data_IF_045272965435
#
_entry.id   IF_045272965435
#
_cell.length_a   1.000
_cell.length_b   1.000
_cell.length_c   1.000
_cell.angle_alpha   90.00
_cell.angle_beta   90.00
_cell.angle_gamma   90.00
#
_symmetry.space_group_name_H-M   'P 1'
#
loop_
_entity.id
_entity.type
_entity.pdbx_description
1 polymer ?
#
# COMPACT_ATOMS: atom_id res chain seq x y z
N UNK A 1 5.61 17.54 30.50
CA UNK A 1 4.82 16.31 31.00
C UNK A 1 3.70 16.10 29.70
N UNK A 2 3.73 15.83 28.72
CA UNK A 2 2.59 15.58 27.65
C UNK A 2 2.19 14.30 27.40
N UNK A 3 1.66 13.63 28.49
CA UNK A 3 1.38 12.14 28.24
C UNK A 3 0.37 12.15 26.20
N UNK A 4 1.24 12.30 25.83
CA UNK A 4 0.29 12.14 24.43
C UNK A 4 -0.26 10.62 24.56
N UNK A 5 -1.72 10.55 24.62
CA UNK A 5 -2.52 9.51 24.81
C UNK A 5 -2.06 8.53 23.24
N UNK A 6 -1.60 7.70 23.76
CA UNK A 6 -1.02 6.64 22.93
C UNK A 6 -1.78 5.67 22.18
N UNK A 7 -2.86 6.15 20.87
CA UNK A 7 -3.67 5.26 20.95
C UNK A 7 -3.01 3.68 20.79
N UNK A 8 -4.06 2.78 21.22
CA UNK A 8 -3.49 1.66 21.92
C UNK A 8 -2.36 0.84 20.74
N UNK A 9 -1.73 -0.29 21.40
CA UNK A 9 -0.50 -0.69 20.31
C UNK A 9 -1.12 -1.48 19.42
N UNK A 10 -1.92 -1.71 18.36
CA UNK A 10 -2.54 -2.49 17.54
C UNK A 10 -1.56 -3.43 17.06
N UNK A 11 -1.99 -5.03 17.14
CA UNK A 11 -1.49 -5.94 16.70
C UNK A 11 -1.31 -6.17 15.09
N UNK A 12 -0.71 -6.49 14.49
CA UNK A 12 -0.68 -7.28 13.19
C UNK A 12 0.03 -8.65 13.17
N UNK A 13 -0.28 -8.87 11.64
CA UNK A 13 1.01 -10.79 12.14
C UNK A 13 1.59 -10.91 10.86
N UNK A 14 3.13 -11.22 10.90
CA UNK A 14 3.61 -11.70 9.99
C UNK A 14 3.46 -13.19 9.90
N UNK A 15 3.20 -13.87 8.93
CA UNK A 15 3.49 -15.16 8.43
C UNK A 15 4.36 -15.46 7.03
N UNK A 16 4.86 -16.88 7.11
CA UNK A 16 5.30 -16.65 5.38
C UNK A 16 4.90 -18.23 5.18
N UNK A 17 4.78 -18.45 3.71
CA UNK A 17 4.30 -19.34 2.65
C UNK A 17 5.54 -19.90 2.69
N UNK A 18 4.99 -21.63 2.46
CA UNK A 18 5.94 -22.49 2.09
C UNK A 18 5.97 -22.48 0.53
N UNK A 19 6.99 -22.76 -0.06
CA UNK A 19 6.51 -22.85 -1.89
C UNK A 19 6.31 -24.53 -1.95
N UNK A 20 6.92 -25.15 -1.07
CA UNK A 20 6.88 -26.66 -0.73
C UNK A 20 5.38 -27.14 -0.90
N UNK A 21 4.44 -26.06 -0.55
CA UNK A 21 2.74 -26.35 -0.66
C UNK A 21 2.39 -26.11 -1.68
N UNK A 22 2.66 -24.64 -2.44
CA UNK A 22 2.47 -24.43 -3.82
C UNK A 22 3.29 -23.58 -4.28
N UNK A 23 3.72 -23.87 -5.30
CA UNK A 23 4.53 -22.89 -5.79
C UNK A 23 4.02 -21.35 -5.83
N UNK A 24 3.02 -21.55 -6.20
CA UNK A 24 1.84 -20.14 -6.75
C UNK A 24 0.87 -19.70 -5.76
N UNK A 25 0.95 -19.90 -3.96
CA UNK A 25 0.48 -19.91 -3.50
C UNK A 25 -0.80 -18.22 -3.17
N UNK A 26 -0.16 -17.71 -3.11
CA UNK A 26 -0.46 -16.23 -3.54
C UNK A 26 -1.69 -16.35 -4.77
N UNK A 27 -1.35 -16.80 -6.09
CA UNK A 27 -1.59 -16.70 -6.62
C UNK A 27 -3.42 -17.58 -6.95
N UNK A 28 -3.10 -18.68 -6.27
CA UNK A 28 -4.34 -19.56 -6.11
C UNK A 28 -4.94 -18.83 -5.10
N UNK A 29 -4.84 -18.13 -4.21
CA UNK A 29 -5.69 -17.18 -3.02
C UNK A 29 -6.44 -15.84 -3.99
N UNK A 30 -5.68 -15.21 -4.85
CA UNK A 30 -5.60 -14.41 -5.58
C UNK A 30 -6.95 -14.75 -6.92
N UNK A 31 -7.05 -15.93 -7.31
CA UNK A 31 -7.62 -16.50 -7.90
C UNK A 31 -8.73 -16.61 -7.65
N UNK A 32 -9.35 -17.07 -6.34
CA UNK A 32 -10.41 -17.11 -5.48
C UNK A 32 -10.94 -15.75 -5.64
N UNK A 33 -10.20 -14.69 -4.78
CA UNK A 33 -10.67 -13.25 -4.87
C UNK A 33 -11.30 -12.76 -6.01
N UNK A 34 -10.76 -12.66 -7.23
CA UNK A 34 -10.55 -12.12 -8.68
C UNK A 34 -11.85 -12.75 -9.18
N UNK A 35 -12.16 -14.14 -8.91
CA UNK A 35 -13.32 -15.13 -9.33
C UNK A 35 -14.68 -14.51 -8.53
N UNK A 36 -14.41 -14.41 -7.25
CA UNK A 36 -15.59 -13.58 -6.67
C UNK A 36 -16.25 -12.69 -6.69
N UNK A 37 -15.28 -11.44 -7.01
CA UNK A 37 -15.35 -9.76 -7.46
C UNK A 37 -16.00 -9.83 -8.77
N UNK A 38 -15.87 -10.78 -9.81
CA UNK A 38 -16.22 -10.87 -11.14
C UNK A 38 -17.65 -11.47 -11.37
N UNK A 39 -18.25 -12.37 -9.79
CA UNK A 39 -19.66 -12.65 -9.57
C UNK A 39 -20.00 -11.67 -9.04
N UNK A 40 -19.63 -10.90 -8.11
CA UNK A 40 -20.50 -9.60 -7.21
C UNK A 40 -20.33 -8.87 -8.70
N UNK A 41 -19.83 -8.54 -9.59
CA UNK A 41 -20.24 -8.06 -10.91
C UNK A 41 -21.53 -8.37 -11.74
N UNK A 42 -21.17 -10.06 -11.65
CA UNK A 42 -22.70 -10.57 -12.58
C UNK A 42 -23.61 -10.10 -11.43
N UNK A 43 -24.00 -9.61 -10.03
CA UNK A 43 -25.32 -9.64 -9.39
C UNK A 43 -25.19 -11.24 -8.97
N UNK A 44 -24.09 -12.26 -8.58
CA UNK A 44 -24.12 -13.59 -8.40
C UNK A 44 -23.80 -13.91 -6.75
N UNK A 45 -23.00 -13.15 -6.46
CA UNK A 45 -22.64 -12.86 -4.94
C UNK A 45 -22.67 -11.54 -4.74
N UNK A 46 -22.85 -11.36 -3.31
CA UNK A 46 -23.01 -10.25 -2.92
C UNK A 46 -21.62 -9.80 -2.17
N UNK A 47 -21.12 -8.17 -2.25
CA UNK A 47 -19.61 -7.60 -1.42
C UNK A 47 -19.14 -8.29 -0.92
N UNK A 48 -20.18 -8.15 0.35
CA UNK A 48 -19.89 -9.02 1.80
C UNK A 48 -19.19 -10.43 2.00
N UNK A 49 -19.77 -11.67 0.52
CA UNK A 49 -19.31 -12.32 0.34
C UNK A 49 -18.12 -12.89 -0.37
N UNK A 50 -16.79 -11.88 -0.75
CA UNK A 50 -15.98 -11.72 -1.34
C UNK A 50 -15.02 -12.01 -0.07
N UNK A 51 -14.17 -13.19 -0.33
CA UNK A 51 -12.79 -13.41 1.07
C UNK A 51 -12.36 -14.79 0.13
N UNK A 52 -11.55 -14.68 1.15
CA UNK A 52 -10.64 -16.04 0.52
C UNK A 52 -9.98 -16.85 2.01
N UNK A 53 -9.96 -17.97 2.63
CA UNK A 53 -9.44 -18.42 3.72
C UNK A 53 -7.89 -18.57 3.38
N UNK A 54 -6.88 -18.22 4.38
CA UNK A 54 -5.42 -18.48 4.76
C UNK A 54 -5.02 -19.12 5.52
N UNK A 55 -4.93 -20.22 5.19
CA UNK A 55 -4.28 -21.50 5.62
C UNK A 55 -2.71 -21.42 6.53
N UNK A 56 -2.38 -21.08 8.09
CA UNK A 56 -1.47 -21.46 8.97
C UNK A 56 -1.55 -22.90 8.70
N UNK A 57 -0.50 -23.47 8.33
CA UNK A 57 -0.12 -24.93 8.11
C UNK A 57 0.26 -25.27 9.02
N UNK A 58 0.01 -26.31 10.05
CA UNK A 58 0.81 -27.37 11.27
C UNK A 58 1.85 -27.52 10.13
N UNK A 59 3.07 -27.74 10.86
CA UNK A 59 4.17 -28.03 10.71
C UNK A 59 4.15 -29.73 10.96
N UNK A 60 3.86 -30.93 10.23
CA UNK A 60 4.33 -32.22 10.89
C UNK A 60 5.55 -32.04 12.22
N UNK A 61 6.54 -31.72 11.55
CA UNK A 61 7.91 -31.78 12.32
C UNK A 61 7.55 -31.28 13.94
N UNK A 62 6.76 -30.05 14.21
CA UNK A 62 6.39 -29.43 15.23
C UNK A 62 6.19 -30.37 16.86
N UNK A 63 7.48 -30.27 17.30
CA UNK A 63 6.86 -31.49 18.74
C UNK A 63 6.30 -30.17 19.71
N UNK A 64 6.30 -29.14 19.98
CA UNK A 64 5.91 -28.00 21.09
C UNK A 64 4.52 -27.39 20.69
N UNK A 65 3.89 -27.57 21.87
CA UNK A 65 2.45 -26.63 21.17
C UNK A 65 2.69 -25.37 20.52
N UNK A 66 1.98 -25.24 19.75
CA UNK A 66 1.45 -24.00 18.80
C UNK A 66 2.03 -22.59 20.32
N UNK A 67 2.99 -22.14 19.74
CA UNK A 67 3.13 -20.35 20.85
C UNK A 67 1.68 -19.70 20.46
N UNK A 68 1.66 -18.83 21.41
CA UNK A 68 1.45 -17.25 21.34
C UNK A 68 -0.21 -17.55 21.41
N UNK A 69 -0.79 -18.89 21.33
CA UNK A 69 -2.27 -19.18 21.35
C UNK A 69 -3.44 -17.75 21.57
N UNK A 70 -2.89 -17.69 23.18
CA UNK A 70 -4.16 -16.42 23.89
C UNK A 70 -3.63 -15.45 22.98
N UNK A 71 -2.80 -14.72 22.30
CA UNK A 71 -2.57 -13.54 21.95
C UNK A 71 -3.53 -13.86 20.54
N UNK A 72 -3.39 -14.87 19.55
CA UNK A 72 -3.96 -14.86 18.63
C UNK A 72 -5.81 -14.66 18.67
N UNK A 73 -5.61 -15.55 19.95
CA UNK A 73 -7.54 -15.60 20.47
C UNK A 73 -7.88 -14.62 20.72
N UNK A 74 -7.17 -13.43 21.50
CA UNK A 74 -7.41 -11.82 21.79
C UNK A 74 -7.51 -11.11 20.23
N UNK A 75 -6.90 -11.30 19.27
CA UNK A 75 -7.24 -10.98 18.16
C UNK A 75 -8.19 -11.11 17.77
N UNK A 76 -8.45 -12.80 17.53
CA UNK A 76 -9.68 -13.10 16.96
C UNK A 76 -11.22 -12.53 17.48
N UNK A 77 -10.92 -12.29 19.36
CA UNK A 77 -12.09 -11.99 19.76
C UNK A 77 -12.29 -10.38 19.44
N UNK A 78 -11.01 -9.37 19.19
CA UNK A 78 -11.17 -7.88 18.50
C UNK A 78 -12.01 -8.05 17.08
N UNK A 79 -11.80 -8.73 16.30
CA UNK A 79 -12.11 -8.65 14.87
C UNK A 79 -13.67 -9.14 15.03
N UNK A 80 -13.78 -10.09 16.26
CA UNK A 80 -15.33 -10.74 15.98
C UNK A 80 -16.13 -9.12 16.89
N UNK A 81 -15.82 -8.24 16.87
CA UNK A 81 -16.52 -6.47 17.92
C UNK A 81 -16.85 -6.14 16.15
N UNK A 82 -18.58 -5.41 16.35
CA UNK A 82 -18.48 -4.91 15.67
C UNK A 82 -18.26 -3.45 15.12
N UNK A 83 -16.68 -2.81 15.94
CA UNK A 83 -16.39 -1.86 15.63
C UNK A 83 -15.11 -2.71 15.33
N UNK A 84 -14.67 -3.40 14.63
CA UNK A 84 -12.79 -3.73 14.42
C UNK A 84 -12.04 -2.78 13.42
N UNK A 85 -11.18 -2.72 14.30
CA UNK A 85 -10.14 -2.01 13.40
C UNK A 85 -9.51 -2.74 12.22
N UNK A 86 -8.68 -2.72 11.53
CA UNK A 86 -7.91 -3.01 10.31
C UNK A 86 -6.63 -3.70 11.02
N UNK A 87 -6.87 -5.40 11.16
CA UNK A 87 -6.01 -6.22 11.53
C UNK A 87 -4.88 -6.62 10.26
N UNK A 88 -3.91 -6.74 10.34
CA UNK A 88 -2.97 -6.64 8.78
C UNK A 88 -2.44 -7.74 8.92
N UNK A 89 -2.36 -8.77 7.73
CA UNK A 89 -1.69 -10.29 7.63
C UNK A 89 -0.27 -10.27 6.62
N UNK A 90 0.73 -9.88 7.26
CA UNK A 90 1.80 -9.48 6.17
C UNK A 90 2.27 -11.13 6.10
N UNK A 91 2.43 -11.30 4.66
CA UNK A 91 3.03 -12.53 3.69
C UNK A 91 3.79 -12.52 3.21
N UNK A 92 5.00 -13.26 3.64
CA UNK A 92 5.98 -13.35 2.40
C UNK A 92 6.99 -14.49 2.42
N UNK A 93 7.27 -14.90 1.20
CA UNK A 93 8.41 -15.94 0.77
C UNK A 93 9.77 -15.72 0.24
N UNK A 94 9.90 -14.67 1.55
CA UNK A 94 10.93 -13.52 1.70
C UNK A 94 11.71 -12.91 0.30
N UNK A 95 11.21 -13.52 -1.04
CA UNK A 95 11.66 -12.39 -2.23
C UNK A 95 10.58 -11.30 -2.13
N UNK A 96 9.10 -11.79 -2.13
CA UNK A 96 7.82 -11.17 -2.37
C UNK A 96 7.56 -10.54 -0.87
N UNK A 97 6.35 -9.57 -0.93
CA UNK A 97 5.70 -9.62 0.29
C UNK A 97 3.96 -9.28 -0.05
N UNK A 98 3.17 -9.75 0.75
CA UNK A 98 1.94 -9.18 0.53
C UNK A 98 1.48 -8.41 1.84
N UNK A 99 0.38 -7.68 1.77
CA UNK A 99 -0.19 -7.43 3.09
C UNK A 99 -1.71 -8.09 2.75
N UNK A 100 -2.35 -8.52 3.41
CA UNK A 100 -3.79 -8.90 3.82
C UNK A 100 -4.69 -8.35 4.75
N UNK A 101 -6.28 -8.02 4.63
CA UNK A 101 -7.40 -7.68 5.29
C UNK A 101 -7.47 -8.77 6.29
N UNK A 102 -7.82 -8.77 7.70
CA UNK A 102 -8.03 -10.26 8.34
C UNK A 102 -8.90 -9.50 8.88
N UNK A 103 -10.39 -10.38 8.66
CA UNK A 103 -11.55 -9.91 8.99
C UNK A 103 -12.41 -11.01 10.30
N UNK A 104 -11.69 -12.17 10.07
CA UNK A 104 -11.90 -13.25 10.80
C UNK A 104 -10.64 -14.28 11.20
N UNK A 105 -10.82 -15.10 12.34
CA UNK A 105 -9.46 -16.05 12.37
C UNK A 105 -10.50 -16.96 13.26
N UNK A 106 -10.17 -18.05 12.87
CA UNK A 106 -10.95 -19.47 13.35
C UNK A 106 -9.86 -20.76 13.84
N UNK A 107 -9.81 -21.38 14.88
CA UNK A 107 -8.63 -22.81 15.20
C UNK A 107 -9.32 -23.93 14.79
N UNK A 108 -10.47 -24.20 14.32
CA UNK A 108 -10.90 -25.20 14.03
C UNK A 108 -11.41 -25.40 12.61
N UNK A 109 -11.41 -26.62 12.00
CA UNK A 109 -11.70 -27.33 10.90
C UNK A 109 -13.21 -26.17 10.34
N UNK A 110 -12.71 -25.79 8.77
CA UNK A 110 -13.73 -24.97 8.32
C UNK A 110 -14.65 -25.55 8.09
N UNK A 111 -15.75 -25.62 7.86
CA UNK A 111 -17.18 -26.43 7.66
C UNK A 111 -17.23 -26.62 6.03
N UNK A 112 -17.61 -27.25 5.49
CA UNK A 112 -17.82 -27.96 4.02
C UNK A 112 -17.92 -26.51 2.99
N UNK A 113 -19.17 -25.82 3.80
CA UNK A 113 -19.86 -24.67 2.93
C UNK A 113 -18.49 -23.33 2.96
N UNK A 114 -17.63 -24.19 3.31
CA UNK A 114 -16.28 -22.68 3.14
C UNK A 114 -15.32 -23.13 2.08
N UNK A 115 -15.36 -24.54 1.82
CA UNK A 115 -14.24 -24.96 0.51
C UNK A 115 -14.71 -24.19 -0.95
N UNK A 116 -15.18 -23.48 -1.14
CA UNK A 116 -15.56 -22.47 -2.13
C UNK A 116 -14.16 -21.44 -2.35
N UNK A 117 -14.01 -21.66 -1.13
CA UNK A 117 -13.38 -20.10 -0.77
C UNK A 117 -11.61 -20.50 0.03
N UNK A 118 -11.41 -21.73 -0.53
CA UNK A 118 -10.39 -22.29 0.23
C UNK A 118 -9.12 -22.94 -0.86
N UNK A 119 -8.34 -22.50 -1.28
CA UNK A 119 -7.23 -23.19 -2.15
C UNK A 119 -7.21 -24.64 -2.57
N UNK A 120 -7.28 -25.36 -3.55
CA UNK A 120 -7.12 -26.98 -3.84
C UNK A 120 -6.21 -27.53 -3.20
N UNK A 121 -4.96 -26.69 -3.24
CA UNK A 121 -4.06 -27.49 -2.77
C UNK A 121 -3.68 -27.71 -1.54
N UNK A 122 -4.51 -27.19 0.26
CA UNK A 122 -4.76 -27.63 1.43
C UNK A 122 -5.77 -28.86 1.42
N UNK A 123 -6.47 -29.34 0.22
CA UNK A 123 -6.98 -30.47 0.29
C UNK A 123 -6.13 -31.57 -0.36
N UNK A 124 -6.14 -31.35 -1.57
CA UNK A 124 -5.18 -32.35 -2.40
C UNK A 124 -3.80 -32.64 -1.72
N UNK A 125 -2.97 -31.94 -0.98
CA UNK A 125 -2.18 -32.12 -0.22
C UNK A 125 -2.66 -32.84 1.24
N UNK A 126 -3.66 -32.45 1.87
CA UNK A 126 -3.97 -33.06 3.28
C UNK A 126 -3.55 -32.10 4.37
N UNK A 127 -3.61 -30.60 4.03
CA UNK A 127 -2.51 -30.27 4.93
C UNK A 127 -3.62 -30.12 6.13
N UNK A 128 -3.07 -29.84 7.19
CA UNK A 128 -4.19 -28.99 8.85
C UNK A 128 -3.41 -28.10 8.85
N UNK A 129 -4.21 -27.16 9.18
CA UNK A 129 -3.55 -25.80 9.70
C UNK A 129 -4.09 -25.78 11.20
N UNK A 130 -3.28 -25.04 11.84
CA UNK A 130 -3.88 -24.41 13.30
C UNK A 130 -4.69 -23.31 13.18
N UNK A 131 -4.45 -22.10 12.10
CA UNK A 131 -5.53 -21.08 12.11
C UNK A 131 -5.94 -21.06 10.66
N UNK A 132 -7.07 -20.28 10.61
CA UNK A 132 -7.77 -20.24 9.36
C UNK A 132 -8.04 -18.69 9.35
N UNK A 133 -7.24 -17.55 8.36
CA UNK A 133 -7.38 -15.98 8.54
C UNK A 133 -8.48 -16.06 7.35
N UNK A 134 -9.73 -15.54 7.44
CA UNK A 134 -10.39 -15.15 6.44
C UNK A 134 -10.18 -13.32 6.05
N UNK A 135 -9.81 -13.71 4.80
CA UNK A 135 -9.14 -12.49 4.11
C UNK A 135 -9.92 -11.88 2.99
N UNK A 136 -10.40 -10.97 3.22
CA UNK A 136 -11.13 -9.81 2.88
C UNK A 136 -10.68 -9.00 1.10
N UNK A 137 -9.14 -8.93 1.61
CA UNK A 137 -8.83 -8.00 0.55
C UNK A 137 -6.83 -8.41 0.66
N UNK A 138 -6.62 -8.36 -0.74
CA UNK A 138 -4.80 -8.99 -0.64
C UNK A 138 -4.07 -7.35 -1.61
N UNK A 139 -3.42 -7.04 -0.72
CA UNK A 139 -2.76 -6.24 -1.45
C UNK A 139 -0.80 -6.54 -1.96
N UNK A 140 -0.66 -6.27 -2.88
CA UNK A 140 0.90 -6.68 -3.22
C UNK A 140 1.78 -5.18 -2.82
N UNK A 141 2.57 -5.39 -1.83
CA UNK A 141 4.02 -4.38 -1.47
C UNK A 141 5.11 -4.34 -2.12
N UNK A 142 5.70 -5.78 -2.21
CA UNK A 142 6.58 -6.14 -2.83
C UNK A 142 6.26 -7.35 -3.86
N UNK A 143 7.27 -7.52 -4.92
CA UNK A 143 7.44 -8.65 -5.86
C UNK A 143 8.73 -8.85 -6.11
N UNK A 144 8.74 -10.06 -6.12
CA UNK A 144 10.63 -10.54 -6.50
C UNK A 144 11.60 -9.50 -5.97
N UNK A 145 11.73 -8.85 -4.89
CA UNK A 145 12.74 -8.17 -4.15
C UNK A 145 13.03 -8.18 -2.95
N UNK A 146 14.34 -9.19 -2.60
CA UNK A 146 14.43 -9.59 -1.29
C UNK A 146 15.15 -8.10 -0.79
N UNK A 147 15.54 -7.08 -0.83
CA UNK A 147 16.31 -6.06 -0.66
C UNK A 147 14.97 -5.10 -0.18
N UNK A 148 13.83 -4.85 -0.93
CA UNK A 148 13.05 -4.20 -0.65
C UNK A 148 11.91 -4.81 0.50
N UNK A 149 11.34 -6.07 0.55
CA UNK A 149 11.30 -7.33 1.43
C UNK A 149 11.81 -6.79 2.75
N UNK A 150 12.86 -6.92 2.85
CA UNK A 150 13.52 -6.62 4.06
C UNK A 150 13.62 -4.96 4.67
N UNK A 151 13.38 -3.68 3.59
CA UNK A 151 12.97 -2.72 4.15
C UNK A 151 11.79 -2.50 4.28
N UNK A 152 10.77 -3.35 3.93
CA UNK A 152 9.21 -3.19 4.36
C UNK A 152 8.90 -3.91 5.85
N UNK A 153 9.61 -5.04 6.17
CA UNK A 153 9.55 -5.88 7.19
C UNK A 153 10.48 -4.93 8.45
N UNK A 154 11.26 -3.96 8.57
CA UNK A 154 12.02 -3.52 9.24
C UNK A 154 10.89 -2.36 9.93
N UNK A 155 9.95 -2.22 9.12
CA UNK A 155 9.00 -1.02 9.68
C UNK A 155 7.88 -1.62 10.66
N UNK A 156 7.79 -2.96 10.84
CA UNK A 156 7.11 -3.21 11.71
C UNK A 156 8.14 -3.88 12.81
N UNK A 157 7.71 -3.67 14.31
CA UNK A 157 8.44 -4.09 15.46
C UNK A 157 7.70 -5.13 15.89
N UNK A 158 8.65 -6.44 16.56
CA UNK A 158 8.22 -7.63 16.86
C UNK A 158 7.87 -7.28 18.21
N UNK A 159 6.70 -8.02 18.91
CA UNK A 159 6.60 -7.77 20.24
C UNK A 159 6.92 -8.87 20.66
N UNK A 160 7.46 -10.19 20.59
CA UNK A 160 8.20 -10.72 21.25
C UNK A 160 10.15 -10.93 20.67
N UNK A 161 10.42 -9.44 21.04
CA UNK A 161 11.56 -9.10 20.67
C UNK A 161 11.54 -7.80 20.93
N UNK A 162 11.29 -7.68 21.83
CA UNK A 162 11.13 -6.08 22.65
C UNK A 162 10.88 -4.84 21.28
N UNK A 163 10.27 -4.73 20.56
CA UNK A 163 9.31 -4.06 19.85
C UNK A 163 10.21 -3.98 18.85
N UNK A 164 11.47 -4.54 18.35
CA UNK A 164 12.17 -4.37 17.59
C UNK A 164 12.01 -4.70 16.41
N UNK A 165 12.75 -4.01 15.19
CA UNK A 165 12.46 -4.06 13.42
C UNK A 165 12.60 -5.57 13.17
N UNK A 166 11.53 -6.43 12.56
CA UNK A 166 11.14 -7.15 11.87
C UNK A 166 12.53 -8.20 11.14
N UNK A 167 13.20 -8.90 11.52
CA UNK A 167 14.29 -9.44 10.98
C UNK A 167 14.08 -10.64 9.78
N UNK A 168 14.58 -10.79 8.91
CA UNK A 168 14.58 -11.93 7.80
C UNK A 168 15.13 -12.79 8.00
N UNK A 169 16.25 -12.66 8.40
CA UNK A 169 17.23 -14.10 8.97
C UNK A 169 17.22 -14.21 10.17
N UNK A 170 17.06 -13.82 11.17
CA UNK A 170 16.63 -14.44 12.27
C UNK A 170 15.43 -13.68 13.25
N UNK A 171 14.62 -13.49 12.61
CA UNK A 171 13.20 -12.84 13.61
C UNK A 171 12.35 -13.98 13.41
N UNK A 172 11.92 -14.75 12.40
CA UNK A 172 11.24 -15.12 11.78
C UNK A 172 10.96 -16.45 12.50
N UNK A 173 10.70 -17.07 13.49
CA UNK A 173 10.50 -17.92 14.20
C UNK A 173 9.58 -17.95 14.96
N UNK A 174 8.86 -19.05 15.49
CA UNK A 174 7.01 -19.15 16.24
C UNK A 174 6.53 -18.68 15.74
N UNK A 175 6.00 -18.41 13.92
CA UNK A 175 4.96 -17.84 13.03
C UNK A 175 3.62 -18.05 13.69
N UNK A 176 2.83 -17.28 13.24
CA UNK A 176 3.04 -15.94 12.91
C UNK A 176 3.50 -15.14 14.03
N UNK A 177 4.22 -13.92 13.70
CA UNK A 177 4.84 -13.51 14.64
C UNK A 177 3.84 -12.05 14.87
N UNK A 178 3.33 -11.73 16.38
CA UNK A 178 3.22 -10.99 16.22
C UNK A 178 3.58 -9.21 16.46
N UNK A 179 3.60 -8.70 15.50
CA UNK A 179 4.18 -6.90 15.36
C UNK A 179 2.95 -5.42 15.90
N UNK A 180 3.70 -4.91 15.97
CA UNK A 180 3.40 -3.54 15.26
C UNK A 180 3.71 -2.74 14.85
N UNK A 181 3.06 -1.69 14.18
CA UNK A 181 3.55 -0.94 13.27
C UNK A 181 3.62 0.72 13.57
N UNK A 182 4.13 1.30 14.01
CA UNK A 182 4.24 2.69 14.70
C UNK A 182 4.21 3.56 13.32
N UNK A 183 3.81 3.49 12.45
CA UNK A 183 3.75 4.59 11.54
C UNK A 183 2.33 4.74 11.67
N UNK A 184 1.33 3.67 12.33
CA UNK A 184 0.26 3.67 11.75
C UNK A 184 -0.55 3.59 10.39
N UNK A 185 0.00 3.15 9.52
CA UNK A 185 -0.44 2.84 8.02
C UNK A 185 -1.46 1.93 7.91
N UNK A 186 -2.70 2.15 7.37
CA UNK A 186 -3.98 1.91 7.31
C UNK A 186 -4.06 1.38 5.63
N UNK A 187 -3.80 0.22 5.39
CA UNK A 187 -3.92 -0.14 3.64
C UNK A 187 -4.59 -0.65 3.22
N UNK A 188 -6.16 -0.94 3.54
CA UNK A 188 -7.46 -0.97 3.40
C UNK A 188 -8.46 -0.17 3.65
N UNK A 189 -7.84 1.37 4.25
CA UNK A 189 -8.97 2.47 4.19
C UNK A 189 -9.89 2.57 3.15
N UNK A 190 -11.15 2.31 3.08
CA UNK A 190 -12.06 2.31 1.99
C UNK A 190 -11.68 3.45 0.90
N UNK A 191 -11.69 4.71 2.00
CA UNK A 191 -11.68 5.89 0.97
C UNK A 191 -10.37 6.32 0.20
N UNK A 192 -9.36 5.55 0.81
CA UNK A 192 -7.93 5.81 -0.08
C UNK A 192 -7.86 4.83 -1.05
N UNK A 193 -8.90 3.33 -0.87
CA UNK A 193 -9.17 2.41 -2.10
C UNK A 193 -9.19 3.21 -2.56
N UNK A 194 -10.87 3.68 -2.38
CA UNK A 194 -12.18 4.04 -3.73
C UNK A 194 -11.08 5.03 -4.80
N UNK A 195 -10.43 6.14 -3.99
CA UNK A 195 -9.68 7.31 -4.25
C UNK A 195 -8.05 6.52 -5.50
N UNK A 196 -7.83 5.46 -4.80
CA UNK A 196 -6.47 5.17 -5.53
C UNK A 196 -6.97 4.04 -7.19
N UNK A 197 -7.89 3.30 -6.88
CA UNK A 197 -8.34 1.68 -7.64
C UNK A 197 -9.62 2.53 -8.42
N UNK A 198 -10.06 3.11 -8.06
CA UNK A 198 -11.43 3.71 -8.53
C UNK A 198 -12.55 2.64 -8.11
N UNK A 199 -12.41 1.77 -6.67
CA UNK A 199 -13.52 1.28 -6.01
C UNK A 199 -13.23 0.10 -6.15
N UNK A 200 -12.43 -1.22 -6.68
CA UNK A 200 -12.30 -2.13 -6.91
C UNK A 200 -11.28 -2.23 -6.09
N UNK A 201 -10.95 -4.13 -5.61
CA UNK A 201 -10.27 -4.63 -4.42
C UNK A 201 -8.88 -4.32 -4.58
N UNK A 202 -7.79 -3.79 -3.73
CA UNK A 202 -6.29 -3.81 -4.12
C UNK A 202 -5.96 -5.23 -4.68
N UNK A 203 -6.89 -6.25 -4.90
CA UNK A 203 -6.38 -7.63 -5.63
C UNK A 203 -6.41 -7.53 -6.83
N UNK A 204 -8.10 -6.51 -7.14
CA UNK A 204 -8.42 -6.45 -8.70
C UNK A 204 -7.08 -5.60 -9.24
N UNK A 205 -6.71 -4.45 -8.37
CA UNK A 205 -5.98 -3.33 -9.05
C UNK A 205 -4.89 -4.12 -8.99
N UNK A 206 -4.18 -4.83 -8.42
CA UNK A 206 -2.92 -5.04 -8.45
C UNK A 206 -2.44 -6.20 -9.44
N UNK A 207 -3.65 -6.98 -9.66
CA UNK A 207 -3.60 -8.13 -10.96
C UNK A 207 -3.57 -7.17 -12.24
N UNK A 208 -4.59 -6.47 -12.30
CA UNK A 208 -4.78 -5.75 -13.65
C UNK A 208 -3.68 -4.78 -14.31
N UNK A 209 -1.98 -4.75 -12.79
CA UNK A 209 -0.77 -3.99 -13.55
C UNK A 209 -0.06 -5.09 -14.21
N UNK A 210 -0.31 -6.09 -14.41
CA UNK A 210 0.63 -7.42 -14.92
C UNK A 210 1.88 -7.72 -14.11
N UNK A 211 2.36 -8.73 -14.65
CA UNK A 211 3.47 -9.66 -14.62
C UNK A 211 4.95 -8.70 -14.09
N UNK A 212 4.99 -7.90 -15.32
CA UNK A 212 6.24 -7.30 -16.04
C UNK A 212 7.26 -6.05 -14.90
N UNK A 213 5.86 -5.12 -13.96
CA UNK A 213 5.79 -4.66 -12.80
C UNK A 213 7.36 -4.84 -12.36
N UNK A 214 7.55 -5.51 -11.84
CA UNK A 214 9.20 -5.88 -11.00
C UNK A 214 9.91 -5.72 -11.81
N UNK A 215 10.16 -5.96 -12.86
CA UNK A 215 11.47 -5.60 -13.38
C UNK A 215 11.43 -3.87 -13.79
N UNK A 216 10.18 -3.19 -13.82
CA UNK A 216 10.70 -1.69 -14.07
C UNK A 216 10.55 -1.50 -13.14
N UNK A 217 10.14 -1.16 -11.73
CA UNK A 217 10.49 -1.06 -10.38
C UNK A 217 12.23 -1.17 -10.15
N UNK A 218 12.77 -2.44 -10.47
CA UNK A 218 14.28 -2.43 -10.57
C UNK A 218 15.02 -1.56 -11.11
N UNK A 219 14.51 -1.88 -12.46
CA UNK A 219 15.47 -0.78 -13.06
C UNK A 219 15.37 0.66 -12.98
N UNK A 220 14.26 1.06 -12.01
CA UNK A 220 13.82 2.72 -11.81
C UNK A 220 14.87 2.76 -10.81
N UNK A 221 14.66 1.66 -9.61
CA UNK A 221 15.40 2.11 -8.04
C UNK A 221 17.19 2.04 -9.08
N UNK A 222 17.50 0.80 -9.54
CA UNK A 222 18.89 0.84 -9.68
C UNK A 222 19.47 1.86 -10.80
N UNK A 223 18.88 2.18 -11.46
CA UNK A 223 19.17 2.96 -12.26
C UNK A 223 18.77 4.47 -13.09
N UNK A 224 17.81 4.48 -12.30
CA UNK A 224 17.19 6.09 -12.58
C UNK A 224 17.39 6.97 -11.45
N UNK A 225 16.73 6.25 -10.65
CA UNK A 225 16.00 7.29 -8.91
C UNK A 225 16.79 7.35 -7.80
N UNK A 226 17.29 6.03 -8.14
CA UNK A 226 18.45 5.61 -6.99
C UNK A 226 18.22 4.76 -5.68
N UNK A 227 18.55 3.75 -4.94
CA UNK A 227 18.09 3.18 -4.30
C UNK A 227 17.63 4.04 -3.04
N UNK A 228 18.81 4.86 -2.91
CA UNK A 228 17.67 5.63 -1.50
C UNK A 228 16.60 6.69 -1.64
N UNK A 229 16.70 7.05 -3.00
CA UNK A 229 15.22 7.97 -3.23
C UNK A 229 14.32 6.81 -3.32
N UNK A 230 14.33 6.19 -3.87
CA UNK A 230 13.67 4.78 -4.42
C UNK A 230 12.78 4.36 -3.37
N UNK A 231 13.46 4.42 -2.16
CA UNK A 231 13.15 3.67 -0.72
C UNK A 231 12.42 4.27 0.02
N UNK A 232 12.85 5.79 -0.21
CA UNK A 232 12.28 6.76 0.73
C UNK A 232 10.79 7.36 0.17
N UNK A 233 10.38 6.21 -0.86
CA UNK A 233 8.91 6.87 -1.43
C UNK A 233 8.24 5.85 -0.88
N UNK A 234 7.09 6.25 -1.03
CA UNK A 234 5.72 5.06 -0.36
C UNK A 234 5.65 4.14 -1.44
N UNK A 235 4.96 3.06 -1.14
CA UNK A 235 5.63 1.83 -1.74
C UNK A 235 4.48 1.90 -3.12
N UNK A 236 2.89 2.33 -2.94
CA UNK A 236 2.34 2.92 -3.44
C UNK A 236 2.53 3.42 -4.79
N UNK A 237 3.38 4.44 -3.98
CA UNK A 237 3.77 5.69 -5.32
C UNK A 237 4.55 5.30 -6.34
N UNK A 238 5.97 4.23 -5.62
CA UNK A 238 7.10 3.26 -7.12
C UNK A 238 5.99 2.60 -7.43
N UNK A 239 4.89 1.90 -6.90
CA UNK A 239 4.39 1.26 -7.98
C UNK A 239 3.76 1.70 -9.61
N UNK A 240 2.56 3.12 -9.01
CA UNK A 240 2.49 4.00 -9.91
C UNK A 240 3.33 4.97 -10.89
N UNK A 241 4.59 5.00 -10.46
CA UNK A 241 5.78 5.44 -11.20
C UNK A 241 6.48 4.37 -12.38
N UNK A 242 6.27 3.23 -11.87
CA UNK A 242 6.69 1.71 -12.84
C UNK A 242 5.70 1.70 -13.56
N UNK A 243 4.04 1.50 -12.72
CA UNK A 243 3.01 1.87 -14.05
C UNK A 243 3.14 2.39 -15.30
N UNK A 244 3.36 3.87 -14.97
CA UNK A 244 3.30 5.11 -15.79
C UNK A 244 4.96 5.11 -16.79
N UNK A 245 5.50 4.30 -16.12
CA UNK A 245 7.12 4.23 -17.21
C UNK A 245 6.59 3.16 -18.04
N UNK A 246 5.86 1.76 -17.89
CA UNK A 246 5.66 0.73 -18.22
C UNK A 246 4.54 0.97 -19.70
N UNK A 247 3.71 1.87 -19.01
CA UNK A 247 2.78 2.11 -20.39
C UNK A 247 3.71 3.19 -21.14
N UNK A 248 4.68 3.88 -21.01
CA UNK A 248 4.95 4.45 -21.93
C UNK A 248 6.02 3.89 -22.80
N UNK A 249 6.94 3.05 -22.16
CA UNK A 249 7.65 2.32 -22.52
C UNK A 249 6.93 1.11 -24.15
N UNK A 250 5.84 0.86 -23.92
CA UNK A 250 5.17 -0.41 -24.37
C UNK A 250 5.20 0.58 -25.37
N UNK A 251 4.27 1.62 -24.86
CA UNK A 251 3.03 2.43 -26.41
C UNK A 251 4.01 3.53 -27.01
N UNK A 252 4.86 3.66 -26.82
CA UNK A 252 6.62 4.97 -26.93
C UNK A 252 6.37 4.81 -28.80
N UNK A 253 6.39 3.73 -29.43
CA UNK A 253 6.30 3.66 -30.64
C UNK A 253 4.94 3.86 -31.41
N UNK A 254 3.84 3.63 -30.74
CA UNK A 254 2.13 3.97 -31.21
C UNK A 254 2.58 5.32 -31.43
N UNK A 255 2.03 5.91 -32.76
CA UNK A 255 1.22 6.75 -32.57
C UNK A 255 -0.25 7.07 -32.58
N UNK A 256 -1.11 6.20 -32.28
CA UNK A 256 -1.90 6.04 -32.12
C UNK A 256 -2.64 6.32 -30.86
N UNK A 257 -1.65 5.29 -29.64
CA UNK A 257 -2.07 5.53 -28.47
C UNK A 257 -2.24 7.05 -28.09
N UNK A 258 -2.74 6.98 -26.85
CA UNK A 258 -3.18 8.24 -25.80
C UNK A 258 -2.51 8.02 -24.31
N UNK A 259 -1.44 9.01 -24.45
CA UNK A 259 -0.42 8.91 -23.19
C UNK A 259 -1.38 9.35 -21.98
N UNK A 260 -2.92 9.69 -21.57
CA UNK A 260 -3.73 10.20 -20.28
C UNK A 260 -3.34 9.16 -19.28
N UNK A 261 -3.24 7.50 -19.81
CA UNK A 261 -2.88 6.91 -18.86
C UNK A 261 -1.80 6.98 -18.00
N UNK A 262 -0.60 7.40 -19.01
CA UNK A 262 1.13 7.60 -18.67
C UNK A 262 0.48 8.71 -17.51
N UNK A 263 0.33 9.81 -17.81
CA UNK A 263 0.22 10.98 -17.24
C UNK A 263 -1.07 10.71 -15.72
N UNK A 264 -1.79 9.66 -16.01
CA UNK A 264 -2.85 9.37 -14.69
C UNK A 264 -1.80 8.88 -13.43
N UNK A 265 -1.11 8.03 -14.32
CA UNK A 265 -0.45 7.22 -13.40
C UNK A 265 0.57 7.80 -12.32
N UNK A 266 1.63 8.43 -13.14
CA UNK A 266 2.22 9.58 -12.46
C UNK A 266 1.54 10.84 -11.77
N UNK A 267 0.35 11.04 -11.77
CA UNK A 267 -0.67 11.53 -10.72
C UNK A 267 -1.06 10.89 -9.90
N UNK A 268 -1.18 9.61 -9.91
CA UNK A 268 -1.77 8.95 -8.55
C UNK A 268 0.49 8.81 -7.84
N UNK A 269 1.21 8.75 -8.26
CA UNK A 269 2.11 8.40 -7.63
C UNK A 269 1.96 10.17 -6.90
N UNK A 270 2.26 11.02 -7.79
CA UNK A 270 2.49 12.40 -6.60
C UNK A 270 1.50 12.28 -6.04
N UNK A 271 0.50 12.03 -5.84
CA UNK A 271 -0.90 12.21 -5.35
C UNK A 271 -0.62 11.37 -3.56
N UNK A 272 -0.27 10.29 -3.98
CA UNK A 272 0.31 9.15 -3.05
C UNK A 272 1.33 10.52 -1.77
N UNK A 273 2.46 9.97 -2.88
CA UNK A 273 3.66 10.80 -2.10
C UNK A 273 3.13 11.74 -1.54
N UNK A 274 3.28 13.00 -1.97
CA UNK A 274 2.50 14.23 -1.12
C UNK A 274 1.49 13.90 -0.48
N UNK A 275 0.60 13.63 -0.14
CA UNK A 275 0.15 12.88 1.00
C UNK A 275 0.52 12.08 2.32
N UNK A 276 1.58 11.18 1.79
CA UNK A 276 2.13 10.59 2.63
C UNK A 276 3.50 11.35 3.60
N UNK A 277 3.67 12.37 2.89
CA UNK A 277 4.09 13.46 3.42
C UNK A 277 3.66 14.26 4.29
N UNK A 278 2.59 15.00 4.21
CA UNK A 278 1.50 15.95 4.81
C UNK A 278 0.98 14.86 5.99
N UNK A 279 0.43 13.83 6.13
CA UNK A 279 -0.08 12.66 7.43
C UNK A 279 1.16 12.98 8.11
N UNK A 280 2.64 12.19 7.43
CA UNK A 280 3.62 12.44 8.77
C UNK A 280 3.77 13.96 9.39
N UNK A 281 4.18 14.74 8.77
CA UNK A 281 4.15 15.76 8.88
C UNK A 281 2.98 16.91 10.48
N UNK A 282 1.96 16.07 9.34
CA UNK A 282 0.49 17.03 9.92
C UNK A 282 0.60 16.35 11.66
N UNK A 283 1.19 15.68 12.36
CA UNK A 283 0.73 14.75 13.33
C UNK A 283 1.60 16.14 14.44
N UNK A 284 2.72 16.34 13.68
CA UNK A 284 3.44 17.59 14.36
C UNK A 284 2.98 18.96 14.11
N UNK A 285 2.09 19.29 13.43
CA UNK A 285 1.74 20.47 12.89
C UNK A 285 0.45 20.88 14.31
N UNK A 286 0.18 22.27 14.31
CA UNK A 286 -1.01 22.74 15.08
C UNK A 286 -1.90 22.71 14.96
N UNK A 287 -3.35 22.43 15.81
CA UNK A 287 -4.69 22.40 15.33
C UNK A 287 -5.17 23.03 14.42
N UNK A 288 -5.05 24.68 14.39
CA UNK A 288 -5.26 25.95 13.50
C UNK A 288 -4.61 25.18 12.36
N UNK A 289 -3.72 25.34 12.31
CA UNK A 289 -2.38 25.13 10.92
C UNK A 289 -3.22 24.43 10.15
N UNK A 290 -3.70 23.20 10.55
CA UNK A 290 -4.51 22.20 9.74
C UNK A 290 -5.52 21.93 9.46
N UNK A 291 -6.18 22.71 10.43
CA UNK A 291 -7.83 22.96 9.97
C UNK A 291 -8.03 24.17 8.86
N UNK A 292 -8.27 23.41 7.73
CA UNK A 292 -8.47 24.28 6.70
C UNK A 292 -9.74 24.41 6.11
N UNK A 293 -10.56 24.94 5.43
CA UNK A 293 -11.33 24.91 4.69
C UNK A 293 -11.92 24.07 3.74
N UNK A 294 -12.30 23.32 3.40
CA UNK A 294 -12.55 22.37 2.41
C UNK A 294 -14.17 22.31 1.77
N UNK A 295 -14.41 23.32 0.67
CA UNK A 295 -15.23 23.13 0.22
C UNK A 295 -16.70 23.99 1.20
N UNK A 296 -16.65 24.94 1.92
CA UNK A 296 -17.23 25.60 2.80
C UNK A 296 -17.04 24.97 4.27
N UNK A 297 -16.74 23.41 4.08
CA UNK A 297 -15.78 22.97 5.58
C UNK A 297 -15.07 23.19 6.44
N UNK A 298 -14.66 23.24 7.23
CA UNK A 298 -13.72 23.10 8.01
C UNK A 298 -13.37 21.69 8.46
N UNK A 299 -12.48 21.71 7.90
CA UNK A 299 -11.62 20.38 8.19
C UNK A 299 -10.46 19.26 8.67
N UNK A 300 -10.48 19.03 9.24
CA UNK A 300 -8.53 18.45 10.12
C UNK A 300 -7.94 17.84 8.93
N UNK A 301 -7.34 17.74 8.54
CA UNK A 301 -6.26 17.30 7.37
C UNK A 301 -5.57 16.02 8.28
N UNK A 302 -5.64 16.10 9.52
CA UNK A 302 -4.71 14.56 9.78
C UNK A 302 -5.85 13.74 10.08
N UNK A 303 -7.49 13.79 10.13
CA UNK A 303 -8.47 12.92 9.95
C UNK A 303 -9.35 12.99 8.68
N UNK A 304 -8.91 13.93 7.55
CA UNK A 304 -9.27 14.30 6.44
C UNK A 304 -8.95 12.96 5.87
N UNK A 305 -9.92 12.33 4.58
CA UNK A 305 -9.30 11.69 3.62
C UNK A 305 -7.89 12.02 2.52
N UNK A 306 -7.18 11.30 2.18
CA UNK A 306 -6.33 11.82 0.82
C UNK A 306 -6.73 12.69 -0.06
N UNK A 307 -5.92 13.39 -0.15
CA UNK A 307 -5.94 14.79 -0.82
C UNK A 307 -5.58 14.46 -2.43
N UNK A 308 -6.96 14.72 -3.38
CA UNK A 308 -6.88 14.65 -4.63
C UNK A 308 -5.68 16.49 -4.99
N UNK A 309 -4.83 15.41 -6.77
CA UNK A 309 -3.94 16.84 -6.88
C UNK A 309 -4.29 18.24 -7.24
N UNK A 310 -5.96 18.73 -6.99
CA UNK A 310 -6.55 19.82 -7.39
C UNK A 310 -6.29 20.31 -5.45
N UNK A 311 -6.83 19.30 -4.87
CA UNK A 311 -6.59 19.69 -3.17
C UNK A 311 -5.05 19.83 -2.27
N UNK A 312 -4.29 19.17 -3.24
CA UNK A 312 -3.12 19.51 -2.89
C UNK A 312 -2.75 20.77 -3.18
N UNK A 313 -2.99 21.02 -4.44
CA UNK A 313 -1.77 22.51 -5.08
C UNK A 313 -2.65 23.50 -4.12
N UNK A 314 -4.02 23.11 -3.76
CA UNK A 314 -4.83 24.26 -2.87
C UNK A 314 -4.24 24.48 -1.13
N UNK A 315 -4.36 23.29 -0.52
CA UNK A 315 -3.45 22.99 0.78
C UNK A 315 -2.02 23.70 0.71
N UNK A 316 -1.05 23.19 -0.05
CA UNK A 316 0.10 23.20 0.26
C UNK A 316 0.45 24.40 -0.68
N UNK A 317 -0.62 24.82 -1.55
CA UNK A 317 -0.01 26.86 -2.23
C UNK A 317 -0.59 27.51 -1.56
N UNK A 318 -1.33 27.44 -1.04
CA UNK A 318 -2.79 28.40 -0.56
C UNK A 318 -2.45 28.70 1.00
N UNK A 319 -2.21 27.62 1.91
CA UNK A 319 -2.45 28.26 3.54
C UNK A 319 -1.46 28.58 3.91
N UNK A 320 -1.10 30.26 4.42
CA UNK A 320 0.08 30.35 4.84
C UNK A 320 0.96 29.77 6.16
N UNK A 321 -0.43 29.61 6.84
CA UNK A 321 -0.43 29.34 7.98
C UNK A 321 0.63 27.95 8.26
N UNK A 322 -0.03 26.68 7.58
CA UNK A 322 0.34 25.65 7.74
C UNK A 322 1.47 25.31 6.46
N UNK A 323 1.81 26.23 5.59
CA UNK A 323 2.81 26.04 5.12
C UNK A 323 4.21 26.56 5.78
N UNK A 324 4.15 27.73 6.83
CA UNK A 324 4.94 28.20 7.25
C UNK A 324 5.57 27.10 8.69
N UNK A 325 4.52 26.54 9.18
CA UNK A 325 5.01 25.15 10.15
C UNK A 325 5.84 24.10 9.00
N UNK A 326 4.93 23.79 7.88
CA UNK A 326 5.47 22.45 7.46
C UNK A 326 7.24 22.77 6.80
N UNK A 327 7.57 24.22 6.34
CA UNK A 327 9.03 25.00 5.66
C UNK A 327 9.78 24.53 6.81
N UNK A 328 9.42 24.57 8.33
CA UNK A 328 10.31 24.42 9.78
C UNK A 328 10.27 22.95 9.82
N UNK A 329 9.25 22.09 10.11
CA UNK A 329 8.99 20.77 9.86
C UNK A 329 9.58 19.73 8.88
N UNK A 330 10.16 20.01 7.51
CA UNK A 330 10.36 19.23 6.73
C UNK A 330 11.92 19.45 6.11
N UNK A 331 12.91 18.21 6.20
CA UNK A 331 14.28 18.34 4.77
C UNK A 331 13.23 18.70 3.52
N UNK A 332 14.17 19.71 2.99
CA UNK A 332 13.77 20.17 1.68
C UNK A 332 11.84 20.94 1.44
N UNK A 333 11.62 21.40 3.04
CA UNK A 333 10.22 22.16 3.18
C UNK A 333 10.06 23.18 2.22
N UNK A 334 11.45 24.18 1.88
CA UNK A 334 11.24 25.59 1.06
C UNK A 334 10.88 25.05 -0.77
N UNK A 335 11.53 23.93 -0.96
CA UNK A 335 10.61 22.75 -2.56
C UNK A 335 9.71 22.73 -2.07
N UNK A 336 9.36 22.32 -1.38
CA UNK A 336 7.87 21.32 -1.11
C UNK A 336 6.75 22.41 -0.49
N UNK A 337 7.18 23.83 -0.38
CA UNK A 337 5.98 24.50 0.49
C UNK A 337 5.91 25.92 -1.37
N UNK A 338 7.40 25.27 -1.25
CA UNK A 338 7.47 26.95 -2.37
C UNK A 338 6.82 26.52 -3.86
N UNK A 339 8.20 25.77 -4.21
CA UNK A 339 8.46 25.04 -5.64
C UNK A 339 7.05 24.37 -6.24
N UNK A 340 6.87 23.25 -5.53
CA UNK A 340 6.30 21.94 -5.59
C UNK A 340 4.45 21.92 -6.03
N UNK A 341 3.84 23.64 -5.43
CA UNK A 341 2.43 23.63 -6.02
C UNK A 341 2.42 24.12 -7.08
N UNK A 342 3.08 24.71 -7.76
CA UNK A 342 3.38 25.34 -8.88
C UNK A 342 3.75 23.97 -10.23
N UNK A 343 4.55 23.64 -9.89
CA UNK A 343 5.03 22.07 -10.82
C UNK A 343 3.76 21.46 -10.46
N UNK A 344 2.69 20.88 -9.39
CA UNK A 344 1.37 20.53 -9.49
C UNK A 344 0.11 21.16 -10.43
N UNK A 345 0.68 22.26 -10.55
CA UNK A 345 -0.67 23.19 -10.91
C UNK A 345 -0.34 22.97 -12.94
N UNK A 346 1.09 23.58 -12.89
CA UNK A 346 1.48 22.98 -14.42
C UNK A 346 0.86 21.17 -14.99
N UNK A 347 1.87 20.37 -13.87
CA UNK A 347 1.09 19.01 -14.33
C UNK A 347 -0.70 18.65 -14.69
N UNK A 348 -0.97 19.31 -13.74
CA UNK A 348 -2.84 19.60 -13.35
C UNK A 348 -3.20 19.73 -15.59
N UNK A 349 -2.86 20.44 -15.64
CA UNK A 349 -3.40 21.79 -16.64
C UNK A 349 -2.95 20.14 -18.20
N UNK A 350 -1.97 19.60 -17.86
CA UNK A 350 -1.92 18.16 -18.42
C UNK A 350 -3.16 17.27 -18.26
N UNK A 351 -2.97 17.09 -17.01
CA UNK A 351 -4.26 15.81 -16.74
C UNK A 351 -5.66 15.85 -16.96
N UNK A 352 -6.29 17.67 -16.87
CA UNK A 352 -7.51 18.01 -16.93
C UNK A 352 -7.86 17.63 -18.86
N UNK A 353 -7.67 18.39 -19.44
CA UNK A 353 -7.88 18.11 -20.94
C UNK A 353 -7.51 16.25 -21.53
N UNK A 354 -6.56 15.48 -20.42
CA UNK A 354 -6.89 14.09 -21.14
C UNK A 354 -7.80 13.40 -20.52
N UNK A 355 -8.62 13.87 -19.69
CA UNK A 355 -10.01 13.62 -19.33
C UNK A 355 -11.16 13.74 -19.66
N UNK A 356 -11.21 14.76 -20.90
CA UNK A 356 -12.51 15.14 -21.21
C UNK A 356 -12.49 15.59 -22.76
N UNK A 357 -11.39 16.07 -23.15
CA UNK A 357 -11.14 16.79 -24.67
C UNK A 357 -10.09 16.17 -25.77
N UNK A 358 -9.31 16.38 -25.00
CA UNK A 358 -8.10 16.17 -26.13
C UNK A 358 -7.30 15.13 -25.67
N UNK A 359 -6.60 14.18 -26.48
CA UNK A 359 -5.81 13.07 -26.47
C UNK A 359 -3.83 13.59 -26.17
N UNK A 360 -3.33 13.20 -25.12
CA UNK A 360 -2.11 13.61 -24.77
C UNK A 360 -0.90 12.63 -26.26
N UNK A 361 -0.67 13.76 -25.99
CA UNK A 361 0.68 13.01 -27.18
C UNK A 361 2.07 13.17 -26.52
N UNK A 362 2.87 11.57 -26.96
CA UNK A 362 4.03 11.13 -26.97
C UNK A 362 4.62 12.37 -26.73
N UNK A 363 5.11 13.85 -26.89
CA UNK A 363 6.31 14.32 -26.97
C UNK A 363 5.49 15.53 -25.27
N UNK A 364 4.06 15.41 -24.98
CA UNK A 364 3.71 16.07 -24.17
C UNK A 364 4.22 15.31 -22.89
N UNK A 365 3.89 13.65 -22.76
CA UNK A 365 4.10 12.44 -21.93
C UNK A 365 5.88 12.46 -21.77
N UNK A 366 6.34 12.41 -22.93
CA UNK A 366 7.95 12.49 -22.93
C UNK A 366 8.43 13.48 -21.68
N UNK A 367 8.07 14.57 -21.83
CA UNK A 367 8.75 15.90 -21.46
C UNK A 367 7.98 16.19 -19.87
N UNK A 368 6.92 15.32 -19.52
CA UNK A 368 6.79 15.24 -17.85
C UNK A 368 7.22 13.83 -17.44
N UNK A 369 7.34 12.78 -18.02
CA UNK A 369 8.02 11.74 -18.02
C UNK A 369 9.68 12.31 -17.20
N UNK A 370 9.88 13.03 -18.07
CA UNK A 370 11.83 13.25 -17.83
C UNK A 370 12.18 13.92 -16.74
N UNK A 371 10.83 15.05 -16.72
CA UNK A 371 11.16 15.95 -15.26
C UNK A 371 11.15 14.94 -14.21
N UNK A 372 9.92 14.26 -13.77
CA UNK A 372 9.21 13.80 -13.05
C UNK A 372 10.36 12.17 -12.46
N UNK A 373 10.88 11.93 -13.74
CA UNK A 373 12.20 10.28 -13.30
C UNK A 373 13.48 11.25 -12.85
N UNK A 374 13.58 12.83 -13.65
CA UNK A 374 15.06 13.25 -13.80
C UNK A 374 16.02 12.40 -14.94
N UNK A 375 15.42 12.25 -15.82
CA UNK A 375 15.88 12.20 -17.37
C UNK A 375 16.73 13.47 -17.55
N UNK A 376 17.92 13.86 -17.71
CA UNK A 376 18.56 14.76 -17.74
C UNK A 376 19.15 16.14 -16.99
N UNK A 377 18.34 15.98 -15.93
CA UNK A 377 18.25 16.86 -14.69
C UNK A 377 17.62 16.15 -13.45
N UNK A 378 17.70 16.56 -12.52
CA UNK A 378 17.41 16.24 -11.18
C UNK A 378 15.53 16.27 -11.01
N UNK A 379 15.13 14.95 -11.27
CA UNK A 379 13.71 14.16 -11.05
C UNK A 379 12.69 14.96 -9.82
N UNK A 380 11.67 15.20 -9.84
CA UNK A 380 10.88 15.71 -8.95
C UNK A 380 10.38 14.35 -7.79
N UNK A 381 10.07 13.33 -8.04
CA UNK A 381 10.25 12.48 -7.27
C UNK A 381 11.30 11.97 -6.37
N UNK A 382 12.39 12.37 -7.00
CA UNK A 382 13.91 12.33 -5.79
C UNK A 382 13.62 13.54 -5.35
N UNK A 383 13.31 14.81 -5.51
CA UNK A 383 13.06 15.62 -4.69
C UNK A 383 11.88 15.68 -3.54
N UNK A 384 11.17 14.54 -4.05
CA UNK A 384 9.88 14.47 -3.09
C UNK A 384 10.64 12.91 -1.98
N UNK A 385 11.45 12.95 -2.38
CA UNK A 385 12.35 11.62 -1.75
C UNK A 385 12.81 11.91 -0.68
N UNK A 386 13.56 13.52 -1.12
CA UNK A 386 14.56 13.90 -0.11
C UNK A 386 13.31 14.78 0.88
N UNK A 387 12.30 14.83 0.78
CA UNK A 387 11.27 15.52 1.72
C UNK A 387 10.56 15.17 2.62
N UNK A 388 11.00 15.02 4.09
CA UNK A 388 10.72 14.23 5.11
C UNK A 388 10.67 14.96 6.18
N UNK A 389 10.02 14.57 7.57
CA UNK A 389 10.07 15.23 8.54
C UNK A 389 11.02 15.26 9.07
N UNK A 390 11.65 16.38 10.08
CA UNK A 390 13.45 16.62 10.58
C UNK A 390 13.49 15.35 11.98
#
# INVERSE_FOLDING_TARGET
MIDAQRSPRRLHLVSVWNPSYANDAIDEHLAILLGLARRVDAGEVRADDVYVWWGKVRSQNRQQPQAHVSEMRAIAAELARTEHEEVQLYLTDYRSLYVADVVEIREDVLPESEQGNVPAYYVDQELTCDYWFMLADIRRLVIDDMPAVIQELKKLGNVHYNDRPVSLYGGMVDLPLFVIRPDGRNFFDERERDSLTGGVLWAEHDASIGTGIAAVERELRDNVIGERAWNALERAACTFIATGEQLFREHRADPAFDFGSVIGAFSKALEVQVNAILRTALGRVTKPARSINMDGRTENLLEFRSLMLQELIRVIGGEQQLNGELLALLHNGQWFTGSLPAILDEFREVRNPGTHERRIDRKTATEWRNRLLGIGSTGYFVELAKTRPK
#
